data_IF_859831285604
#
_entry.id   IF_859831285604
#
_cell.length_a   1.000
_cell.length_b   1.000
_cell.length_c   1.000
_cell.angle_alpha   90.00
_cell.angle_beta   90.00
_cell.angle_gamma   90.00
#
_symmetry.space_group_name_H-M   'P 1'
#
loop_
_entity.id
_entity.type
_entity.pdbx_description
1 polymer ?
#
# COMPACT_ATOMS: atom_id res chain seq x y z
N UNK A 1 7.98 9.39 -21.89
CA UNK A 1 6.67 10.00 -23.11
C UNK A 1 6.44 11.03 -21.95
N UNK A 2 5.61 11.76 -22.32
CA UNK A 2 4.83 12.71 -21.44
C UNK A 2 3.36 11.62 -21.13
N UNK A 3 3.19 12.74 -19.52
CA UNK A 3 2.22 11.75 -18.55
C UNK A 3 0.85 11.64 -19.37
N UNK A 4 0.31 12.59 -20.22
CA UNK A 4 -0.72 13.12 -20.65
C UNK A 4 -0.97 12.10 -21.98
N UNK A 5 0.31 11.61 -22.42
CA UNK A 5 0.59 10.51 -23.65
C UNK A 5 0.20 8.97 -23.24
N UNK A 6 0.91 9.11 -21.75
CA UNK A 6 0.45 7.85 -21.27
C UNK A 6 -0.51 7.14 -20.76
N UNK A 7 -1.53 8.29 -20.15
CA UNK A 7 -2.50 8.55 -20.05
C UNK A 7 -3.85 7.99 -21.12
N UNK A 8 -3.97 8.63 -22.58
CA UNK A 8 -4.15 8.78 -23.39
C UNK A 8 -3.93 7.25 -24.26
N UNK A 9 -2.62 6.64 -23.73
CA UNK A 9 -2.39 5.36 -23.82
C UNK A 9 -3.28 4.03 -23.02
N UNK A 10 -3.47 4.21 -21.79
CA UNK A 10 -4.46 3.53 -21.02
C UNK A 10 -5.77 3.68 -21.15
N UNK A 11 -6.29 4.76 -21.96
CA UNK A 11 -7.92 5.06 -22.15
C UNK A 11 -8.17 4.09 -23.26
N UNK A 12 -7.34 3.58 -24.12
CA UNK A 12 -7.17 3.13 -25.48
C UNK A 12 -7.30 1.03 -25.37
N UNK A 13 -7.11 1.00 -23.78
CA UNK A 13 -7.23 -0.65 -23.55
C UNK A 13 -8.39 -1.28 -22.91
N UNK A 14 -8.84 -2.44 -22.79
CA UNK A 14 -9.58 -2.97 -22.39
C UNK A 14 -10.41 -2.54 -21.04
N UNK A 15 -11.28 -2.66 -20.68
CA UNK A 15 -11.87 -2.07 -19.37
C UNK A 15 -11.22 -2.98 -18.17
N UNK A 16 -10.49 -4.37 -18.37
CA UNK A 16 -10.22 -5.04 -17.19
C UNK A 16 -8.52 -4.34 -17.44
N UNK A 17 -7.76 -4.21 -18.48
CA UNK A 17 -6.71 -4.05 -18.32
C UNK A 17 -6.57 -2.06 -17.82
N UNK A 18 -7.55 -1.53 -17.94
CA UNK A 18 -8.00 0.06 -17.37
C UNK A 18 -7.64 -0.21 -15.73
N UNK A 19 -8.50 -1.09 -15.44
CA UNK A 19 -8.57 -1.21 -14.08
C UNK A 19 -7.27 -1.59 -13.42
N UNK A 20 -6.66 -2.76 -13.94
CA UNK A 20 -5.41 -3.21 -13.29
C UNK A 20 -4.63 -2.07 -13.05
N UNK A 21 -4.25 -1.17 -14.26
CA UNK A 21 -3.38 -0.15 -14.37
C UNK A 21 -3.61 1.06 -13.49
N UNK A 22 -5.16 1.00 -13.35
CA UNK A 22 -5.67 2.04 -12.47
C UNK A 22 -5.47 1.59 -10.89
N UNK A 23 -5.77 0.35 -10.45
CA UNK A 23 -5.50 -0.60 -9.04
C UNK A 23 -4.06 0.24 -8.48
N UNK A 24 -2.72 -0.45 -9.44
CA UNK A 24 -1.20 -0.48 -8.99
C UNK A 24 -0.77 1.14 -9.06
N UNK A 25 -1.24 2.31 -10.24
CA UNK A 25 -0.60 3.42 -10.19
C UNK A 25 -1.81 4.10 -8.99
N UNK A 26 -3.45 3.93 -9.06
CA UNK A 26 -3.82 4.64 -7.94
C UNK A 26 -3.03 4.52 -6.40
N UNK A 27 -2.38 3.34 -6.23
CA UNK A 27 -1.71 2.91 -5.13
C UNK A 27 -0.85 3.70 -4.69
N UNK A 28 0.01 4.13 -6.39
CA UNK A 28 1.28 4.66 -5.57
C UNK A 28 0.94 6.79 -5.76
N UNK A 29 -0.02 6.97 -6.59
CA UNK A 29 -0.34 8.36 -6.31
C UNK A 29 -1.10 8.30 -4.74
N UNK A 30 -1.63 7.52 -4.17
CA UNK A 30 -2.47 8.02 -3.08
C UNK A 30 -1.32 7.50 -1.66
N UNK A 31 0.06 7.22 -2.04
CA UNK A 31 1.20 6.71 -0.71
C UNK A 31 1.69 8.11 -1.02
N UNK A 32 2.01 8.64 -2.17
CA UNK A 32 2.74 10.30 -2.45
C UNK A 32 1.94 11.50 -2.29
N UNK A 33 1.06 11.33 -1.95
CA UNK A 33 -0.18 12.45 -1.90
C UNK A 33 -0.10 12.04 0.33
N UNK A 34 -0.56 10.92 0.31
CA UNK A 34 -0.21 10.73 2.13
C UNK A 34 0.90 10.75 2.49
N UNK A 35 2.17 10.62 1.74
CA UNK A 35 3.39 10.43 2.90
C UNK A 35 3.77 11.71 3.63
N UNK A 36 3.97 12.71 2.94
CA UNK A 36 4.17 14.14 3.85
C UNK A 36 3.59 13.96 5.52
N UNK A 37 2.84 13.74 5.82
CA UNK A 37 1.95 13.35 6.95
C UNK A 37 2.18 11.87 7.85
N UNK A 38 2.75 10.85 6.75
CA UNK A 38 2.81 9.94 7.30
C UNK A 38 3.71 9.61 8.90
N UNK A 39 3.02 8.54 9.63
CA UNK A 39 3.53 8.37 11.19
C UNK A 39 3.09 9.68 12.10
N UNK A 40 2.16 10.82 12.02
CA UNK A 40 1.79 11.25 12.69
C UNK A 40 1.15 10.81 13.60
N UNK A 41 1.18 9.97 14.66
CA UNK A 41 0.32 9.47 15.55
C UNK A 41 -0.65 10.36 16.63
N UNK A 42 0.22 11.94 17.17
CA UNK A 42 -0.40 12.76 17.52
C UNK A 42 -1.07 13.65 16.63
N UNK A 43 -2.75 13.24 16.99
CA UNK A 43 -4.06 13.76 16.69
C UNK A 43 -3.89 15.44 16.33
N UNK A 44 -3.45 15.73 18.16
CA UNK A 44 -3.71 17.43 18.39
C UNK A 44 -2.82 17.65 16.91
N UNK A 45 -1.50 17.33 17.16
CA UNK A 45 -0.55 17.81 16.05
C UNK A 45 -0.62 18.16 14.90
N UNK A 46 -1.11 16.72 14.61
CA UNK A 46 -1.95 16.55 12.81
C UNK A 46 -2.96 17.39 12.41
N UNK A 47 -4.06 17.91 13.39
CA UNK A 47 -5.20 18.58 13.10
C UNK A 47 -4.50 19.85 13.02
N UNK A 48 -3.44 20.66 13.88
CA UNK A 48 -2.78 21.64 14.21
C UNK A 48 -1.85 22.00 12.49
N UNK A 49 -1.44 21.24 12.03
CA UNK A 49 -0.68 20.87 10.90
C UNK A 49 -1.40 21.29 9.63
N UNK A 50 -2.88 20.22 9.61
CA UNK A 50 -3.75 20.53 8.65
C UNK A 50 -4.90 21.61 8.88
N UNK A 51 -4.75 22.24 9.66
CA UNK A 51 -5.45 23.78 9.78
C UNK A 51 -6.10 24.33 9.02
N UNK A 52 -5.01 25.13 7.80
CA UNK A 52 -5.09 25.14 6.71
C UNK A 52 -5.28 24.68 5.63
N UNK A 53 -5.42 23.61 5.31
CA UNK A 53 -5.36 22.55 4.33
C UNK A 53 -6.31 21.32 4.97
N UNK A 54 -7.41 21.90 5.61
CA UNK A 54 -7.89 20.54 6.12
C UNK A 54 -8.74 19.94 4.90
N UNK A 55 -9.17 20.78 3.80
CA UNK A 55 -9.92 19.80 3.25
C UNK A 55 -9.19 19.28 2.10
N UNK A 56 -8.41 19.51 1.62
CA UNK A 56 -7.24 19.40 0.95
C UNK A 56 -5.59 18.66 1.68
N UNK A 57 -5.45 17.30 2.26
CA UNK A 57 -4.36 17.71 3.32
C UNK A 57 -3.50 16.82 2.44
N UNK A 58 -3.27 16.52 1.38
CA UNK A 58 -3.04 15.44 0.33
C UNK A 58 -1.73 16.37 -0.36
N UNK A 59 -0.50 15.62 -0.36
CA UNK A 59 0.83 16.62 -0.83
C UNK A 59 0.67 17.36 0.12
N UNK A 60 0.94 17.62 1.62
CA UNK A 60 1.49 18.31 2.39
C UNK A 60 2.77 19.08 2.12
N UNK A 61 2.91 20.70 2.21
CA UNK A 61 3.77 21.12 1.42
C UNK A 61 5.03 20.74 1.72
N UNK A 62 5.48 20.06 3.50
CA UNK A 62 6.77 19.98 4.15
C UNK A 62 6.45 18.99 4.84
N UNK A 63 7.39 17.70 4.99
CA UNK A 63 6.93 16.52 5.57
C UNK A 63 6.85 16.71 7.00
N UNK A 64 6.09 16.11 7.74
CA UNK A 64 5.88 16.45 9.82
C UNK A 64 6.22 14.86 9.88
N UNK A 65 6.33 13.90 8.63
CA UNK A 65 6.77 12.69 9.63
C UNK A 65 7.47 12.97 10.90
N UNK A 66 7.58 12.24 12.04
CA UNK A 66 8.94 12.88 12.82
C UNK A 66 10.09 11.41 12.85
N UNK A 67 9.74 10.81 12.28
CA UNK A 67 10.39 9.22 11.90
C UNK A 67 11.46 9.67 9.98
N UNK A 68 10.88 10.41 9.28
CA UNK A 68 11.80 10.28 8.33
C UNK A 68 11.42 11.44 7.09
N UNK A 69 12.30 12.04 6.58
CA UNK A 69 11.43 13.48 5.68
C UNK A 69 12.19 12.90 4.29
N UNK A 70 11.35 13.06 3.24
CA UNK A 70 11.56 13.52 1.76
C UNK A 70 10.88 14.45 1.07
N UNK A 71 11.22 14.79 0.04
CA UNK A 71 10.23 16.03 -0.81
C UNK A 71 9.03 15.00 -1.05
N UNK A 72 8.04 16.46 -1.25
CA UNK A 72 6.68 16.42 -1.16
C UNK A 72 6.57 15.70 -2.66
N UNK A 73 5.84 14.48 -3.11
CA UNK A 73 5.28 13.61 -4.11
C UNK A 73 6.16 12.32 -4.10
N UNK A 74 7.75 12.37 -2.81
CA UNK A 74 8.11 10.70 -3.28
C UNK A 74 7.12 10.13 -2.37
N UNK A 75 7.53 8.81 -3.23
CA UNK A 75 6.56 7.25 -2.18
C UNK A 75 6.90 7.13 -0.92
N UNK A 76 6.18 6.59 -0.15
CA UNK A 76 6.83 6.03 0.88
C UNK A 76 7.23 3.81 0.60
N UNK A 77 7.98 3.66 1.66
CA UNK A 77 8.76 2.27 1.50
C UNK A 77 7.16 1.02 1.11
N UNK A 78 5.93 1.48 1.26
CA UNK A 78 4.82 0.44 1.02
C UNK A 78 5.23 0.72 -1.13
N UNK A 79 5.14 1.73 -1.40
CA UNK A 79 5.14 2.10 -2.93
C UNK A 79 6.68 1.55 -3.15
N UNK A 80 7.60 1.75 -2.68
CA UNK A 80 8.94 0.89 -3.01
C UNK A 80 8.67 -0.38 -3.09
N UNK A 81 8.05 -1.08 -2.36
CA UNK A 81 8.09 -2.85 -2.27
C UNK A 81 7.01 -3.23 -3.55
N UNK A 82 6.03 -2.69 -3.55
CA UNK A 82 5.19 -2.94 -4.89
C UNK A 82 5.34 -2.49 -6.31
N UNK A 83 6.50 -1.44 -6.67
CA UNK A 83 7.68 -1.39 -6.92
C UNK A 83 8.54 -2.15 -7.91
N UNK A 84 9.32 -2.80 -6.50
CA UNK A 84 10.08 -3.85 -6.82
C UNK A 84 9.59 -5.03 -7.28
N UNK A 85 8.24 -5.80 -7.22
CA UNK A 85 7.66 -6.68 -7.34
C UNK A 85 7.10 -6.33 -9.40
N UNK A 86 6.50 -5.06 -9.23
CA UNK A 86 6.57 -4.46 -11.08
C UNK A 86 7.52 -4.51 -11.37
N UNK A 87 9.04 -4.32 -11.31
CA UNK A 87 9.60 -4.29 -11.92
C UNK A 87 10.11 -5.75 -12.07
N UNK A 88 10.54 -6.51 -10.92
CA UNK A 88 10.50 -8.07 -11.36
C UNK A 88 9.63 -9.08 -12.78
N UNK A 89 8.53 -8.65 -12.68
CA UNK A 89 7.06 -9.05 -13.15
C UNK A 89 7.49 -8.33 -15.23
N UNK A 90 8.10 -7.22 -15.35
CA UNK A 90 8.63 -6.69 -16.40
C UNK A 90 9.55 -7.47 -16.79
N UNK A 91 10.34 -8.35 -16.21
CA UNK A 91 11.21 -9.06 -16.59
C UNK A 91 10.85 -10.96 -16.93
N UNK A 92 9.92 -11.01 -16.56
CA UNK A 92 9.25 -11.91 -16.66
C UNK A 92 8.95 -12.64 -18.11
N UNK A 93 9.56 -14.00 -18.62
CA UNK A 93 9.38 -14.49 -19.63
C UNK A 93 8.58 -15.28 -19.82
N UNK A 94 6.88 -14.92 -20.48
CA UNK A 94 5.63 -15.32 -20.86
C UNK A 94 5.39 -15.54 -19.98
N UNK A 95 4.64 -14.19 -19.14
CA UNK A 95 3.74 -14.23 -18.14
C UNK A 95 3.65 -14.80 -17.27
N UNK A 96 4.96 -16.35 -17.05
CA UNK A 96 5.44 -17.06 -15.80
C UNK A 96 5.60 -16.50 -14.70
N UNK A 97 5.18 -16.69 -13.53
CA UNK A 97 5.64 -16.14 -11.71
C UNK A 97 6.75 -16.75 -11.69
N UNK A 98 7.53 -15.91 -11.03
CA UNK A 98 9.10 -16.41 -10.73
C UNK A 98 9.36 -15.79 -9.26
N UNK A 99 9.42 -16.50 -8.34
CA UNK A 99 9.61 -16.03 -7.00
C UNK A 99 11.01 -15.57 -7.01
N UNK A 100 11.74 -15.83 -7.39
CA UNK A 100 13.41 -15.92 -7.52
C UNK A 100 13.43 -15.15 -7.68
N UNK A 101 12.48 -13.99 -9.09
CA UNK A 101 12.79 -13.04 -9.81
C UNK A 101 12.22 -11.70 -8.51
N UNK A 102 11.16 -12.04 -7.76
CA UNK A 102 11.18 -10.78 -6.51
C UNK A 102 11.87 -10.55 -5.34
N UNK A 103 12.63 -11.92 -5.18
CA UNK A 103 13.27 -12.06 -4.06
C UNK A 103 14.56 -11.28 -4.62
N UNK A 104 15.49 -10.91 -5.97
CA UNK A 104 16.04 -10.74 -6.82
C UNK A 104 15.76 -9.04 -6.56
N UNK A 105 14.73 -8.74 -6.84
CA UNK A 105 14.32 -7.29 -7.18
C UNK A 105 14.27 -6.99 -5.71
N UNK A 106 13.72 -7.21 -5.03
CA UNK A 106 14.18 -6.57 -3.33
C UNK A 106 15.21 -6.85 -3.14
N UNK A 107 16.14 -7.74 -3.07
CA UNK A 107 17.66 -7.60 -3.03
C UNK A 107 18.00 -6.33 -3.20
N UNK A 108 18.17 -6.17 -4.54
CA UNK A 108 18.70 -5.23 -5.58
C UNK A 108 18.24 -3.82 -5.35
N UNK A 109 16.33 -3.86 -4.85
CA UNK A 109 16.21 -2.14 -4.57
C UNK A 109 16.53 -1.97 -3.07
N UNK A 110 17.04 -2.74 -2.36
CA UNK A 110 17.16 -3.16 -0.55
C UNK A 110 18.50 -3.35 -0.04
N UNK A 111 19.17 -4.09 -0.86
CA UNK A 111 20.62 -4.74 -0.68
C UNK A 111 21.22 -3.29 -0.27
N UNK A 112 22.25 -4.04 -0.26
CA UNK A 112 24.42 -2.72 0.22
C UNK A 112 24.33 -2.22 -1.10
N UNK A 113 24.01 -1.21 -1.34
CA UNK A 113 24.40 -0.22 -2.13
C UNK A 113 23.38 0.48 -2.93
N UNK A 114 22.49 -0.07 -2.59
CA UNK A 114 21.14 0.56 -2.75
C UNK A 114 20.94 1.88 -2.19
N UNK A 115 21.06 3.26 -3.50
CA UNK A 115 21.40 4.64 -3.17
C UNK A 115 20.26 5.43 -1.95
N UNK A 116 19.18 4.69 -2.64
CA UNK A 116 17.94 6.05 -1.34
C UNK A 116 17.33 4.95 -0.11
N UNK A 117 18.45 4.20 -0.06
CA UNK A 117 17.66 3.52 1.44
C UNK A 117 19.08 3.08 2.53
N UNK A 118 19.34 4.08 3.35
CA UNK A 118 20.44 3.92 4.34
C UNK A 118 19.83 2.91 5.61
N UNK A 119 19.94 1.45 5.51
CA UNK A 119 19.44 0.80 6.59
C UNK A 119 20.18 1.28 7.78
N UNK A 120 21.67 1.02 7.89
CA UNK A 120 22.23 1.81 8.58
C UNK A 120 21.67 2.86 9.50
N UNK A 121 21.53 3.45 8.76
CA UNK A 121 20.65 4.96 9.54
C UNK A 121 19.45 5.11 10.27
N UNK A 122 18.32 3.89 9.57
CA UNK A 122 17.27 4.14 10.04
C UNK A 122 17.29 2.99 11.19
N UNK A 123 18.04 1.87 11.17
CA UNK A 123 18.63 0.80 12.57
C UNK A 123 19.04 1.76 13.10
N UNK A 124 20.55 2.53 13.02
CA UNK A 124 20.88 3.59 14.57
C UNK A 124 19.85 4.78 14.76
N UNK A 125 19.11 5.17 13.69
CA UNK A 125 18.16 5.87 14.28
C UNK A 125 17.71 5.56 15.00
N UNK A 126 16.76 4.30 15.27
CA UNK A 126 15.86 4.02 15.87
C UNK A 126 16.15 3.73 17.62
N UNK A 127 17.46 2.79 17.41
CA UNK A 127 17.94 2.29 18.48
C UNK A 127 18.59 3.63 19.49
N UNK A 128 19.54 5.18 18.61
CA UNK A 128 19.60 6.05 19.46
C UNK A 128 18.01 7.11 19.84
N UNK A 129 17.22 7.09 18.94
CA UNK A 129 15.89 7.66 19.61
C UNK A 129 15.37 6.98 20.90
N UNK A 130 15.58 5.70 20.85
CA UNK A 130 14.93 5.11 22.15
C UNK A 130 16.12 5.60 23.03
N UNK A 131 17.01 5.80 23.27
CA UNK A 131 18.22 6.05 23.89
C UNK A 131 18.21 8.14 24.42
N UNK A 132 16.89 8.49 23.68
CA UNK A 132 16.81 9.83 23.74
C UNK A 132 18.15 10.56 23.23
N UNK A 133 19.08 10.39 22.41
CA UNK A 133 19.90 10.55 22.03
C UNK A 133 19.95 11.33 20.77
N UNK A 134 18.38 11.26 20.00
CA UNK A 134 18.21 11.26 18.68
C UNK A 134 16.99 12.59 18.68
N UNK A 135 16.95 14.03 18.89
CA UNK A 135 15.16 14.59 18.47
C UNK A 135 15.19 15.15 16.85
N UNK A 136 14.12 14.35 16.18
CA UNK A 136 13.74 14.77 14.71
C UNK A 136 14.16 13.42 13.80
N UNK A 137 13.47 13.60 13.00
CA UNK A 137 13.73 12.55 11.29
C UNK A 137 14.95 12.69 10.73
N UNK A 138 15.27 11.43 10.34
CA UNK A 138 16.10 11.39 9.30
C UNK A 138 15.87 12.10 8.06
N UNK A 139 17.09 12.32 7.24
CA UNK A 139 16.48 13.09 6.17
C UNK A 139 17.00 11.63 4.81
N UNK A 140 16.17 11.45 4.01
CA UNK A 140 15.81 10.24 2.97
C UNK A 140 14.98 8.87 3.54
N UNK A 141 15.03 8.00 2.55
CA UNK A 141 13.41 6.95 2.70
C UNK A 141 13.72 5.96 3.90
N UNK A 142 12.49 5.69 4.69
CA UNK A 142 12.90 5.03 5.71
C UNK A 142 12.70 3.35 5.17
N UNK A 143 13.59 2.55 5.93
CA UNK A 143 13.29 1.29 5.82
C UNK A 143 12.50 0.19 6.46
N UNK A 144 11.58 -0.41 6.20
CA UNK A 144 10.78 -1.19 7.26
C UNK A 144 11.61 -2.60 7.42
N UNK A 145 11.17 -2.51 8.91
CA UNK A 145 11.39 -3.61 9.41
C UNK A 145 11.43 -5.07 8.75
N UNK A 146 10.49 -5.31 8.06
CA UNK A 146 9.95 -6.27 7.51
C UNK A 146 11.51 -6.94 6.28
N UNK A 147 11.28 -5.74 5.50
CA UNK A 147 12.77 -5.65 4.47
C UNK A 147 13.95 -5.60 5.52
N UNK A 148 14.13 -5.58 6.00
CA UNK A 148 15.29 -5.78 7.55
C UNK A 148 15.31 -7.17 7.96
N UNK A 149 14.20 -7.90 7.95
CA UNK A 149 14.30 -9.40 8.37
C UNK A 149 14.46 -9.95 6.66
N UNK A 150 13.46 -9.36 6.21
CA UNK A 150 13.81 -10.87 4.63
C UNK A 150 15.25 -10.37 4.49
N UNK A 151 15.69 -9.35 4.43
CA UNK A 151 17.20 -9.72 4.08
C UNK A 151 18.42 -10.27 4.54
N UNK A 152 17.97 -10.13 6.33
CA UNK A 152 18.74 -10.63 7.22
C UNK A 152 18.59 -12.18 6.93
N UNK A 153 17.12 -12.77 6.59
CA UNK A 153 16.59 -14.42 6.68
C UNK A 153 17.48 -14.60 5.24
N UNK A 154 17.36 -14.12 4.36
CA UNK A 154 17.87 -13.99 2.90
C UNK A 154 19.25 -14.80 3.01
N UNK A 155 20.50 -13.27 3.24
CA UNK A 155 21.41 -13.85 3.43
C UNK A 155 22.15 -14.89 4.45
N UNK A 156 21.26 -14.92 5.44
CA UNK A 156 21.75 -15.71 6.40
C UNK A 156 21.13 -17.68 5.97
N UNK A 157 20.43 -17.48 4.95
CA UNK A 157 19.84 -18.62 4.63
C UNK A 157 19.16 -19.64 5.19
N UNK A 158 18.43 -18.54 6.36
CA UNK A 158 17.89 -19.25 7.51
C UNK A 158 16.21 -19.24 7.07
N UNK A 159 16.01 -20.66 7.05
CA UNK A 159 14.55 -20.93 6.99
C UNK A 159 14.30 -21.61 4.78
N UNK A 160 13.13 -22.18 4.91
CA UNK A 160 13.02 -22.38 3.61
C UNK A 160 11.87 -21.07 3.40
N UNK A 161 12.14 -20.66 1.71
CA UNK A 161 11.06 -20.03 1.15
C UNK A 161 10.00 -20.66 1.97
N UNK A 162 8.86 -18.92 2.25
CA UNK A 162 9.35 -17.66 2.13
C UNK A 162 10.33 -17.36 3.51
N UNK A 163 10.89 -16.02 3.47
CA UNK A 163 11.68 -15.67 4.26
C UNK A 163 11.06 -14.61 5.05
N UNK A 164 9.51 -14.57 5.43
CA UNK A 164 9.13 -13.42 6.00
C UNK A 164 9.28 -13.85 7.87
N UNK A 165 9.41 -12.78 8.46
CA UNK A 165 9.42 -12.77 9.61
C UNK A 165 8.30 -13.06 10.70
N UNK A 166 7.98 -13.64 11.86
CA UNK A 166 7.03 -14.45 12.44
C UNK A 166 6.53 -13.59 13.24
N UNK A 167 6.97 -12.11 13.23
CA UNK A 167 6.42 -11.12 14.45
C UNK A 167 6.00 -9.81 13.46
N UNK A 168 5.99 -9.79 12.23
CA UNK A 168 6.30 -9.00 11.56
C UNK A 168 4.21 -8.71 11.00
N UNK A 169 3.80 -7.86 11.09
CA UNK A 169 2.27 -7.71 11.29
C UNK A 169 1.96 -6.71 10.34
N UNK A 170 2.53 -5.61 9.66
CA UNK A 170 2.41 -4.55 8.62
C UNK A 170 1.90 -5.81 7.63
N UNK A 171 1.34 -4.40 6.56
CA UNK A 171 0.70 -4.63 5.72
C UNK A 171 1.71 -4.89 4.25
N UNK A 172 3.02 -5.08 4.38
CA UNK A 172 4.01 -5.10 3.09
C UNK A 172 3.91 -6.24 2.43
N UNK A 173 3.26 -6.94 3.33
CA UNK A 173 2.98 -8.06 2.28
C UNK A 173 2.07 -8.05 1.25
N UNK A 174 1.32 -6.95 1.20
CA UNK A 174 -0.10 -6.84 0.57
C UNK A 174 0.24 -6.08 -0.38
N UNK A 175 1.04 -5.09 -0.45
CA UNK A 175 1.43 -3.83 -0.76
C UNK A 175 2.77 -4.53 -2.00
N UNK A 176 3.72 -5.71 -1.76
CA UNK A 176 4.09 -6.39 -2.67
C UNK A 176 3.66 -7.18 -3.64
N UNK A 177 2.38 -7.82 -3.07
CA UNK A 177 1.43 -8.63 -3.59
C UNK A 177 0.41 -8.20 -4.73
N UNK A 178 0.17 -6.73 -4.69
CA UNK A 178 -1.04 -5.72 -5.29
C UNK A 178 -0.11 -5.76 -6.87
N UNK A 179 0.78 -5.67 -7.80
CA UNK A 179 1.28 -5.97 -8.65
C UNK A 179 0.53 -7.20 -9.42
N UNK A 180 1.12 -8.28 -8.60
CA UNK A 180 0.87 -9.82 -8.92
C UNK A 180 -0.96 -9.95 -9.07
N UNK A 181 -1.49 -9.98 -8.21
CA UNK A 181 -2.97 -9.78 -8.17
C UNK A 181 -3.53 -9.53 -9.34
N UNK A 182 -3.06 -7.95 -10.09
CA UNK A 182 -3.82 -7.62 -11.07
C UNK A 182 -3.23 -8.81 -12.65
N UNK A 183 -2.41 -9.24 -12.16
CA UNK A 183 -1.97 -10.16 -13.20
C UNK A 183 -2.71 -11.86 -13.17
N UNK A 184 -2.87 -12.34 -11.98
CA UNK A 184 -3.07 -13.82 -11.66
C UNK A 184 -4.48 -13.53 -10.80
N UNK A 185 -5.07 -12.88 -10.81
CA UNK A 185 -6.42 -13.01 -10.25
C UNK A 185 -7.48 -13.45 -11.34
N UNK A 186 -8.27 -14.86 -10.76
CA UNK A 186 -8.96 -15.27 -11.67
C UNK A 186 -8.66 -16.91 -12.20
N UNK A 187 -7.06 -16.84 -12.10
CA UNK A 187 -6.02 -18.38 -12.34
C UNK A 187 -6.28 -18.89 -10.80
N UNK A 188 -5.89 -20.34 -11.34
CA UNK A 188 -5.89 -21.57 -10.39
C UNK A 188 -4.33 -20.89 -9.49
N UNK A 189 -3.28 -20.10 -10.57
CA UNK A 189 -2.25 -20.23 -8.87
C UNK A 189 -2.42 -18.84 -8.31
N UNK A 190 -3.41 -17.85 -8.47
CA UNK A 190 -3.07 -16.86 -7.46
C UNK A 190 -3.07 -16.99 -6.27
N UNK A 191 -4.09 -18.00 -5.59
CA UNK A 191 -4.38 -18.07 -4.14
C UNK A 191 -2.73 -18.70 -3.61
N UNK A 192 -2.04 -19.09 -4.22
CA UNK A 192 -0.70 -20.12 -3.88
C UNK A 192 0.32 -18.76 -3.78
N UNK A 193 0.19 -18.12 -4.93
CA UNK A 193 1.10 -16.97 -5.45
C UNK A 193 1.30 -15.82 -4.43
N UNK A 194 -0.30 -15.67 -4.17
CA UNK A 194 -0.62 -14.40 -2.92
C UNK A 194 -0.04 -14.49 -1.69
N UNK A 195 -0.39 -16.23 -1.22
CA UNK A 195 0.27 -16.50 0.24
C UNK A 195 1.73 -16.17 -0.15
N UNK A 196 2.38 -16.74 -0.83
CA UNK A 196 3.89 -17.02 -0.94
C UNK A 196 4.68 -15.44 -1.22
N UNK A 197 3.83 -14.68 -2.11
CA UNK A 197 4.48 -13.25 -2.03
C UNK A 197 4.68 -12.75 -0.30
N UNK A 198 3.13 -12.42 0.43
CA UNK A 198 2.60 -12.01 1.37
C UNK A 198 3.91 -12.76 2.58
N UNK A 199 3.51 -13.87 2.58
CA UNK A 199 4.67 -14.45 3.51
C UNK A 199 6.59 -14.64 3.32
N UNK A 200 7.03 -13.83 2.37
CA UNK A 200 8.02 -13.18 2.15
C UNK A 200 8.43 -11.89 3.32
N UNK A 201 7.63 -11.66 3.52
CA UNK A 201 7.47 -10.04 4.21
C UNK A 201 7.06 -10.77 5.93
N UNK A 202 5.62 -11.27 5.77
CA UNK A 202 5.26 -11.45 6.81
C UNK A 202 4.64 -13.07 7.36
N UNK A 203 5.10 -13.51 7.94
CA UNK A 203 4.44 -15.39 8.98
C UNK A 203 3.38 -15.34 9.98
N UNK A 204 3.32 -13.89 10.18
CA UNK A 204 1.91 -13.39 11.38
C UNK A 204 1.02 -13.61 10.97
N UNK A 205 -0.20 -14.49 11.02
CA UNK A 205 -1.16 -15.25 10.79
C UNK A 205 -2.15 -14.37 10.40
N UNK A 206 -2.41 -13.17 11.08
CA UNK A 206 -3.60 -12.46 11.03
C UNK A 206 -2.97 -11.06 9.99
N UNK A 207 -1.27 -10.64 9.42
CA UNK A 207 -0.89 -10.17 8.50
C UNK A 207 -1.09 -10.76 6.94
N UNK A 208 -1.03 -12.49 7.08
CA UNK A 208 -0.84 -13.42 5.97
C UNK A 208 -3.10 -12.87 5.53
N UNK A 209 -3.73 -13.54 6.50
CA UNK A 209 -5.22 -14.35 6.08
C UNK A 209 -5.98 -12.57 5.33
N UNK A 210 -5.56 -11.49 6.39
CA UNK A 210 -5.71 -10.40 5.97
C UNK A 210 -5.34 -9.28 4.42
N UNK A 211 -4.35 -10.16 3.87
CA UNK A 211 -3.51 -10.04 3.02
C UNK A 211 -4.06 -10.35 1.73
N UNK A 212 -4.44 -11.74 1.99
CA UNK A 212 -4.82 -12.34 1.51
C UNK A 212 -6.69 -12.06 1.14
N UNK A 213 -7.55 -11.78 2.14
CA UNK A 213 -8.75 -11.15 1.60
C UNK A 213 -8.65 -9.83 1.40
N UNK A 214 -7.58 -8.84 1.60
CA UNK A 214 -7.37 -7.66 0.65
C UNK A 214 -6.93 -7.78 -0.73
N UNK A 215 -6.06 -8.74 -1.05
CA UNK A 215 -5.95 -9.34 -2.68
C UNK A 215 -7.36 -9.35 -3.28
N UNK A 216 -8.10 -10.69 -2.74
CA UNK A 216 -9.30 -11.10 -3.40
C UNK A 216 -10.51 -9.93 -3.74
N UNK A 217 -10.60 -8.90 -2.58
CA UNK A 217 -11.43 -7.64 -2.69
C UNK A 217 -10.75 -6.89 -4.30
N UNK A 218 -9.70 -6.54 -3.88
CA UNK A 218 -8.86 -5.82 -5.22
C UNK A 218 -9.20 -6.41 -6.27
N UNK A 219 -8.73 -7.76 -6.41
CA UNK A 219 -8.78 -8.78 -7.83
C UNK A 219 -10.40 -8.56 -8.17
N UNK A 220 -11.59 -8.84 -7.41
CA UNK A 220 -12.84 -8.29 -7.38
C UNK A 220 -13.18 -7.08 -8.37
N UNK A 221 -12.51 -5.93 -7.63
CA UNK A 221 -12.91 -4.94 -8.66
C UNK A 221 -11.94 -4.66 -9.50
N UNK A 222 -11.05 -5.53 -9.58
CA UNK A 222 -10.08 -5.45 -10.94
C UNK A 222 -11.01 -5.67 -12.50
N UNK A 223 -11.61 -6.63 -11.55
CA UNK A 223 -12.92 -7.70 -13.01
C UNK A 223 -14.18 -7.03 -13.27
N UNK A 224 -14.75 -6.36 -12.03
CA UNK A 224 -16.16 -6.11 -12.03
C UNK A 224 -15.90 -4.49 -11.49
N UNK A 225 -15.02 -3.91 -11.68
CA UNK A 225 -14.99 -2.21 -11.17
C UNK A 225 -16.15 -1.73 -10.20
N UNK A 226 -16.63 -1.08 -10.67
CA UNK A 226 -17.82 -0.66 -9.45
C UNK A 226 -18.99 -1.01 -9.22
N UNK A 227 -19.37 -2.10 -10.22
CA UNK A 227 -20.63 -3.24 -9.83
C UNK A 227 -20.56 -4.01 -8.76
N UNK A 228 -18.92 -4.37 -8.05
CA UNK A 228 -18.80 -5.25 -7.42
C UNK A 228 -18.68 -4.54 -5.82
N UNK A 229 -19.74 -5.44 -5.44
CA UNK A 229 -20.19 -4.73 -3.59
C UNK A 229 -18.91 -5.37 -3.04
N UNK A 230 -18.27 -4.56 -2.37
CA UNK A 230 -16.98 -4.65 -1.77
C UNK A 230 -17.26 -5.95 -0.56
N UNK A 231 -18.52 -5.34 -0.08
CA UNK A 231 -18.94 -6.39 1.06
C UNK A 231 -19.45 -7.69 0.89
N UNK A 232 -19.67 -7.97 -0.35
CA UNK A 232 -20.40 -9.76 -0.77
C UNK A 232 -19.31 -10.65 -1.05
N UNK A 233 -17.44 -9.71 -0.31
CA UNK A 233 -16.44 -10.64 -0.03
C UNK A 233 -16.68 -11.94 1.42
N UNK A 234 -17.84 -11.56 1.95
CA UNK A 234 -17.92 -11.87 3.16
C UNK A 234 -18.91 -13.38 2.92
N UNK A 235 -19.29 -12.93 1.92
CA UNK A 235 -19.89 -14.64 1.67
C UNK A 235 -18.47 -15.98 1.10
N UNK A 236 -17.85 -15.18 0.54
CA UNK A 236 -16.56 -15.78 0.20
C UNK A 236 -15.82 -16.18 0.85
N UNK A 237 -15.37 -15.75 2.22
CA UNK A 237 -14.42 -15.90 3.18
C UNK A 237 -15.01 -16.77 4.26
N UNK A 238 -15.91 -16.82 4.23
CA UNK A 238 -16.76 -17.34 5.77
C UNK A 238 -16.55 -18.19 6.32
N UNK A 239 -16.19 -18.99 5.19
CA UNK A 239 -15.40 -20.52 6.33
C UNK A 239 -13.81 -20.32 6.23
N UNK A 240 -13.57 -19.91 4.93
CA UNK A 240 -12.17 -20.14 5.58
C UNK A 240 -11.16 -19.45 6.41
N UNK A 241 -11.96 -17.55 6.63
CA UNK A 241 -11.42 -16.47 6.77
C UNK A 241 -12.22 -15.77 8.01
N UNK A 242 -12.56 -16.70 9.43
CA UNK A 242 -13.57 -16.25 9.56
C UNK A 242 -13.44 -14.85 10.87
N UNK A 243 -12.16 -14.89 11.11
CA UNK A 243 -11.38 -13.58 11.46
C UNK A 243 -11.16 -12.22 10.99
N UNK A 244 -11.29 -12.55 9.47
CA UNK A 244 -11.15 -11.49 8.50
C UNK A 244 -12.81 -10.90 8.40
N UNK A 245 -13.59 -11.65 8.62
CA UNK A 245 -14.57 -11.74 8.55
C UNK A 245 -15.42 -10.35 9.57
N UNK A 246 -14.85 -10.92 10.94
CA UNK A 246 -15.18 -10.31 12.00
C UNK A 246 -14.31 -9.19 11.97
N UNK A 247 -13.20 -8.88 10.95
CA UNK A 247 -12.73 -7.35 11.17
C UNK A 247 -13.70 -6.37 10.10
N UNK A 248 -14.17 -7.11 9.24
CA UNK A 248 -15.24 -6.30 8.22
C UNK A 248 -16.64 -6.19 8.89
N UNK A 249 -17.25 -6.77 9.24
CA UNK A 249 -18.42 -6.30 10.54
C UNK A 249 -18.23 -5.22 11.46
N UNK A 250 -16.51 -5.79 12.07
CA UNK A 250 -16.57 -4.27 12.79
C UNK A 250 -16.46 -2.72 12.04
N UNK A 251 -16.24 -2.77 10.46
CA UNK A 251 -15.94 -1.69 9.86
C UNK A 251 -18.08 -1.08 9.62
N UNK A 252 -18.44 -2.79 9.18
CA UNK A 252 -20.20 -1.79 9.18
C UNK A 252 -21.06 -1.74 10.45
N UNK A 253 -20.44 -2.04 11.79
CA UNK A 253 -20.89 -1.47 12.69
C UNK A 253 -20.35 -0.44 12.92
N UNK A 254 -19.26 0.20 12.97
CA UNK A 254 -18.43 1.85 12.61
C UNK A 254 -19.32 2.40 11.98
N UNK A 255 -20.07 2.18 10.32
CA UNK A 255 -20.37 2.69 9.59
C UNK A 255 -22.35 2.93 10.05
N UNK A 256 -22.64 1.53 10.36
CA UNK A 256 -23.72 1.83 10.83
C UNK A 256 -23.83 2.94 11.89
N UNK A 257 -23.13 2.95 12.92
CA UNK A 257 -23.23 4.06 14.01
C UNK A 257 -22.30 5.63 13.68
N UNK A 258 -21.99 5.93 12.13
CA UNK A 258 -22.14 6.80 11.38
C UNK A 258 -20.90 7.42 12.47
N UNK A 259 -19.97 6.86 12.50
CA UNK A 259 -18.50 7.32 12.92
C UNK A 259 -17.79 7.45 12.22
N UNK A 260 -17.09 9.31 12.58
CA UNK A 260 -16.98 9.63 11.31
C UNK A 260 -14.53 8.87 11.39
N UNK A 261 -14.22 8.70 10.23
CA UNK A 261 -13.38 8.06 10.01
C UNK A 261 -12.28 8.18 10.60
N UNK A 262 -11.72 9.38 11.05
CA UNK A 262 -11.09 9.57 12.40
C UNK A 262 -10.65 9.08 13.03
N UNK A 263 -12.27 9.07 14.10
CA UNK A 263 -12.64 8.59 15.38
C UNK A 263 -12.09 7.23 15.30
N UNK A 264 -12.96 6.37 14.01
CA UNK A 264 -12.92 5.21 13.63
C UNK A 264 -11.63 4.38 13.63
N UNK A 265 -10.97 4.93 13.30
CA UNK A 265 -9.53 4.72 12.74
C UNK A 265 -8.65 4.71 14.52
N UNK A 266 -9.03 6.30 14.86
CA UNK A 266 -7.95 6.38 16.15
C UNK A 266 -8.82 5.51 17.78
N UNK A 267 -10.12 5.12 17.64
CA UNK A 267 -10.44 4.76 18.64
C UNK A 267 -11.23 3.14 18.76
N UNK A 268 -11.13 2.98 17.71
CA UNK A 268 -11.58 1.24 17.10
C UNK A 268 -10.98 0.84 16.68
N UNK A 269 -10.21 0.98 15.08
CA UNK A 269 -9.23 0.29 14.17
C UNK A 269 -7.84 0.46 14.82
N UNK A 270 -7.28 1.22 15.05
CA UNK A 270 -5.99 1.44 15.43
C UNK A 270 -5.33 2.35 14.67
N UNK A 271 -4.48 3.06 14.79
CA UNK A 271 -4.20 3.83 13.97
C UNK A 271 -2.44 3.53 13.01
N UNK A 272 -1.86 2.36 13.53
CA UNK A 272 -0.48 1.17 12.91
C UNK A 272 -1.07 0.93 11.46
N UNK A 273 0.09 0.61 11.31
CA UNK A 273 0.54 -0.19 10.17
C UNK A 273 0.18 -1.82 10.30
N UNK A 274 -0.40 -2.23 11.41
CA UNK A 274 -0.69 -3.48 11.64
C UNK A 274 -2.00 -3.81 11.16
N UNK A 275 -2.38 -5.20 10.58
CA UNK A 275 -3.83 -6.10 10.12
C UNK A 275 -4.32 -6.04 11.68
N UNK A 276 -5.46 -6.09 12.06
CA UNK A 276 -6.70 -5.86 10.89
C UNK A 276 -7.03 -4.36 11.07
N UNK A 277 -6.14 -3.31 11.83
CA UNK A 277 -6.57 -1.63 12.01
C UNK A 277 -5.78 -1.07 10.57
N UNK A 278 -5.19 -1.51 9.59
CA UNK A 278 -4.87 -1.03 8.38
C UNK A 278 -6.05 -1.49 7.87
N UNK A 279 -6.07 -2.72 7.38
CA UNK A 279 -6.81 -3.26 6.65
C UNK A 279 -8.92 -2.52 6.78
N UNK A 280 -8.92 -2.69 7.95
CA UNK A 280 -10.35 -1.84 8.41
C UNK A 280 -10.41 -0.38 8.53
N UNK A 281 -9.46 0.54 8.41
CA UNK A 281 -9.85 1.97 8.57
C UNK A 281 -9.42 2.48 6.52
N UNK A 282 -8.47 1.61 5.83
CA UNK A 282 -8.69 1.72 4.72
C UNK A 282 -10.34 0.78 3.83
N UNK A 283 -10.40 -0.42 4.40
CA UNK A 283 -11.62 -0.34 3.78
C UNK A 283 -12.96 0.50 4.32
N UNK A 284 -13.00 1.23 5.51
CA UNK A 284 -13.80 1.92 6.19
C UNK A 284 -13.91 3.28 5.42
N UNK A 285 -12.34 3.87 4.63
CA UNK A 285 -12.43 5.09 4.05
C UNK A 285 -12.79 5.03 2.66
N UNK A 286 -12.96 3.72 2.39
CA UNK A 286 -13.77 3.38 0.77
C UNK A 286 -14.91 3.82 0.96
N UNK A 287 -15.63 2.41 1.54
CA UNK A 287 -16.65 2.22 1.86
C UNK A 287 -17.93 3.15 2.16
N UNK A 288 -17.19 4.71 2.82
CA UNK A 288 -17.85 6.12 2.91
C UNK A 288 -17.31 7.00 2.10
N UNK A 289 -17.13 6.59 1.53
CA UNK A 289 -16.59 7.86 0.19
C UNK A 289 -17.10 7.40 -1.06
N UNK A 290 -17.21 8.58 -2.30
CA UNK A 290 -17.95 8.78 -2.99
C UNK A 290 -17.07 8.88 -4.05
N UNK A 291 -15.11 9.13 -4.06
CA UNK A 291 -14.23 9.68 -4.98
C UNK A 291 -13.05 8.78 -4.50
N UNK A 292 -11.97 8.77 -5.33
CA UNK A 292 -10.69 8.58 -5.07
C UNK A 292 -10.28 9.59 -3.66
N UNK A 293 -10.34 10.85 -4.11
CA UNK A 293 -9.89 11.77 -3.64
C UNK A 293 -10.48 11.81 -1.96
N UNK A 294 -11.43 11.52 -2.34
CA UNK A 294 -11.97 11.37 -0.53
C UNK A 294 -11.81 10.42 0.13
N UNK A 295 -11.99 9.52 0.01
CA UNK A 295 -10.87 8.46 0.48
C UNK A 295 -10.09 8.77 1.00
N UNK A 296 -8.89 9.04 0.15
CA UNK A 296 -7.13 9.18 0.25
C UNK A 296 -7.19 10.23 1.22
N UNK A 297 -8.02 11.44 1.09
CA UNK A 297 -8.34 12.19 2.66
C UNK A 297 -8.39 11.88 3.76
N UNK A 298 -9.39 11.13 3.26
CA UNK A 298 -10.11 10.38 4.98
C UNK A 298 -9.08 9.47 6.08
N UNK A 299 -7.75 8.81 4.55
CA UNK A 299 -6.94 7.80 5.44
C UNK A 299 -6.33 9.22 5.83
N UNK A 300 -5.64 9.99 5.14
CA UNK A 300 -4.69 11.01 5.61
C UNK A 300 -4.94 11.79 6.92
N UNK A 301 -6.36 12.55 7.17
CA UNK A 301 -7.01 13.02 8.62
C UNK A 301 -6.89 12.14 9.61
N UNK A 302 -6.63 10.99 9.73
CA UNK A 302 -6.61 9.92 10.39
C UNK A 302 -5.58 9.57 10.76
N UNK A 303 -4.59 10.24 10.59
CA UNK A 303 -3.10 10.12 11.10
C UNK A 303 -2.90 8.80 11.32
N UNK A 304 -1.56 8.51 12.01
CA UNK A 304 -0.95 7.45 12.17
C UNK A 304 -0.09 6.83 10.86
N UNK A 305 0.03 5.80 10.50
CA UNK A 305 0.51 5.17 9.23
C UNK A 305 -1.07 5.37 7.97
N UNK A 306 -0.84 6.26 7.75
CA UNK A 306 -1.84 7.13 6.97
C UNK A 306 -1.27 6.14 5.26
N UNK A 307 -0.19 6.35 5.31
CA UNK A 307 0.22 5.40 4.02
C UNK A 307 0.01 4.42 3.47
N UNK A 308 -0.01 3.30 4.55
CA UNK A 308 -0.68 2.01 4.50
C UNK A 308 -2.00 1.78 3.89
N UNK A 309 -3.13 2.65 4.60
CA UNK A 309 -4.02 2.74 4.37
C UNK A 309 -4.47 3.63 3.03
N UNK A 310 -3.68 4.41 3.04
CA UNK A 310 -3.93 5.26 1.56
C UNK A 310 -3.49 4.22 0.42
N UNK A 311 -2.27 3.44 0.37
CA UNK A 311 -1.91 2.51 -0.82
C UNK A 311 -3.04 1.43 -0.70
N UNK A 312 -3.65 0.94 0.13
CA UNK A 312 -4.70 -0.06 -0.13
C UNK A 312 -5.92 0.65 -0.76
N UNK A 313 -6.79 1.47 -0.23
CA UNK A 313 -7.47 2.42 -0.39
C UNK A 313 -7.32 2.98 -1.77
N UNK A 314 -6.19 3.65 -2.14
CA UNK A 314 -5.82 3.59 -3.44
C UNK A 314 -6.10 2.48 -4.68
N UNK A 315 -5.45 1.55 -4.08
CA UNK A 315 -5.74 0.50 -5.24
C UNK A 315 -7.31 0.00 -5.43
N UNK A 316 -8.01 0.34 -4.34
CA UNK A 316 -9.50 -0.58 -4.64
C UNK A 316 -10.00 0.95 -5.06
N UNK A 317 -9.93 2.21 -4.97
CA UNK A 317 -10.60 3.16 -5.66
C UNK A 317 -9.90 3.31 -7.27
N UNK A 318 -8.76 3.43 -7.33
CA UNK A 318 -8.25 2.97 -8.77
C UNK A 318 -8.64 2.28 -9.56
N UNK A 319 -8.97 0.73 -9.06
CA UNK A 319 -10.01 -0.35 -9.58
C UNK A 319 -11.40 0.09 -9.76
N UNK A 320 -12.16 0.54 -8.37
CA UNK A 320 -13.71 1.21 -9.28
C UNK A 320 -13.78 2.42 -10.07
N UNK A 321 -12.83 3.03 -9.95
CA UNK A 321 -12.87 4.44 -10.87
C UNK A 321 -12.34 4.82 -11.91
N UNK A 322 -11.11 3.91 -12.17
CA UNK A 322 -10.19 4.11 -12.74
C UNK A 322 -8.68 5.22 -13.22
N UNK A 323 -8.68 5.16 -13.97
CA UNK A 323 -7.57 6.18 -14.71
C UNK A 323 -8.03 7.55 -14.24
N UNK A 324 -9.04 7.71 -14.72
CA UNK A 324 -9.44 9.28 -15.01
C UNK A 324 -10.30 9.65 -13.37
N UNK A 325 -10.58 8.54 -12.71
CA UNK A 325 -11.17 8.51 -11.17
C UNK A 325 -9.97 9.25 -10.04
N UNK A 326 -8.56 9.41 -10.66
CA UNK A 326 -7.22 10.36 -10.11
C UNK A 326 -7.02 11.60 -10.66
N UNK A 327 -7.05 12.03 -9.53
CA UNK A 327 -7.11 13.49 -10.22
C UNK A 327 -5.82 13.90 -10.79
N UNK A 328 -5.98 14.66 -12.38
CA UNK A 328 -4.51 14.86 -12.64
C UNK A 328 -3.10 15.57 -11.77
N UNK A 329 -4.07 16.45 -11.08
CA UNK A 329 -2.69 17.28 -10.01
C UNK A 329 -2.39 16.30 -9.33
N UNK A 330 -2.84 15.32 -8.65
CA UNK A 330 -2.19 14.23 -8.05
C UNK A 330 -0.99 13.62 -8.57
N UNK A 331 -1.44 12.97 -9.94
CA UNK A 331 -0.54 12.30 -10.98
C UNK A 331 0.67 13.50 -11.16
N UNK A 332 0.39 14.32 -11.80
CA UNK A 332 1.38 15.76 -11.88
C UNK A 332 2.57 15.40 -10.51
N UNK A 333 1.64 15.99 -9.46
CA UNK A 333 2.54 15.72 -8.20
C UNK A 333 3.23 14.73 -7.73
N UNK A 334 3.17 13.74 -7.79
CA UNK A 334 3.67 12.03 -7.91
C UNK A 334 5.25 12.09 -8.68
N UNK A 335 6.04 11.84 -7.65
CA UNK A 335 7.48 11.87 -8.44
C UNK A 335 7.16 10.49 -9.57
N UNK A 336 8.13 10.91 -10.40
CA UNK A 336 8.16 9.14 -11.15
C UNK A 336 7.14 8.74 -11.96
N UNK A 337 5.63 9.65 -11.80
CA UNK A 337 4.40 9.30 -12.02
C UNK A 337 4.53 8.67 -14.03
N UNK A 338 5.20 8.94 -14.57
CA UNK A 338 5.36 8.69 -16.06
C UNK A 338 6.31 7.41 -15.84
N UNK A 339 7.35 7.14 -15.22
CA UNK A 339 8.12 6.09 -14.91
C UNK A 339 7.33 4.79 -14.33
N UNK A 340 6.20 5.07 -13.58
CA UNK A 340 5.72 4.39 -12.66
C UNK A 340 4.20 3.93 -14.24
N UNK A 341 3.88 4.78 -14.50
CA UNK A 341 2.73 4.72 -15.30
C UNK A 341 3.13 3.97 -16.85
N UNK A 342 4.73 3.82 -17.06
CA UNK A 342 5.11 3.36 -17.99
C UNK A 342 5.57 1.66 -17.83
N UNK A 343 5.48 2.01 -16.51
CA UNK A 343 5.94 0.61 -16.41
C UNK A 343 5.20 -0.55 -16.23
N UNK A 344 3.68 -0.06 -15.49
CA UNK A 344 2.41 -0.24 -16.07
C UNK A 344 1.91 -0.85 -17.00
N UNK A 345 2.02 0.07 -17.62
CA UNK A 345 1.67 -0.38 -19.32
C UNK A 345 2.70 -1.44 -19.65
N UNK A 346 3.85 -1.31 -19.71
CA UNK A 346 4.55 -2.37 -19.91
C UNK A 346 4.47 -3.63 -19.83
N UNK A 347 3.69 -4.43 -18.38
CA UNK A 347 3.47 -5.38 -17.56
C UNK A 347 1.73 -5.66 -18.00
N UNK A 348 1.05 -5.14 -18.45
CA UNK A 348 -0.69 -5.16 -17.93
C UNK A 348 -0.85 -5.05 -19.74
N UNK A 349 -0.16 -4.34 -20.69
CA UNK A 349 -0.74 -4.00 -22.02
C UNK A 349 -0.35 -5.16 -23.07
#
# INVERSE_FOLDING_TARGET
MAISSLLEAVKKLDAVTQRKIAAVFGAAVADAAARPLHWVYDNNALQSYIKGTYDAPEFFPQSKSPFYTLPTGETSCYWDIAESTLDAMSNFQGNHYKYNAICDALITNFGPGYPNYDMEASVVYLAKRRQGAIDGPIVGKWFHGSIIQFLSNYNNGIGSKPFGGSKVKETDGFCANLPLICSYYGTNEFEDITVEVIKTFSSWPTAVTHGVVASKIVGHLVESGPQYNILDIKSEIAQEHPEVLRSISAVEQVIEHKMDHTRAVNYVFGSPCYNPGSFQGALHAVLTSKSYSEAIRKTIRAGGCNCSRSFFAGAMCGAMYGIDGIPLEWIEKTTGAERILSKCLKVYS
#
